data_IF_547334031358
#
_entry.id   IF_547334031358
#
_cell.length_a   1.000
_cell.length_b   1.000
_cell.length_c   1.000
_cell.angle_alpha   90.00
_cell.angle_beta   90.00
_cell.angle_gamma   90.00
#
_symmetry.space_group_name_H-M   'P 1'
#
loop_
_entity.id
_entity.type
_entity.pdbx_description
1 polymer ?
#
# COMPACT_ATOMS: atom_id res chain seq x y z
N UNK A 1 5.36 -12.82 16.28
CA UNK A 1 5.54 -12.20 17.68
C UNK A 1 4.95 -13.78 18.84
N UNK A 2 5.26 -14.02 19.99
CA UNK A 2 5.03 -15.02 20.22
C UNK A 2 3.38 -15.26 20.34
N UNK A 3 2.45 -15.92 20.29
CA UNK A 3 1.22 -15.90 20.22
C UNK A 3 0.86 -16.22 21.73
N UNK A 4 0.16 -15.42 22.40
CA UNK A 4 -0.54 -15.51 23.86
C UNK A 4 -0.94 -16.94 23.65
N UNK A 5 -0.85 -18.11 24.52
CA UNK A 5 -2.02 -19.01 24.45
C UNK A 5 -3.29 -19.35 24.64
N UNK A 6 -4.16 -19.78 24.67
CA UNK A 6 -5.39 -19.29 25.43
C UNK A 6 -5.46 -19.74 26.95
N UNK A 7 -5.02 -20.18 27.68
CA UNK A 7 -4.72 -20.53 28.40
C UNK A 7 -4.16 -19.03 29.60
N UNK A 8 -3.41 -18.19 28.77
CA UNK A 8 -2.69 -17.19 29.43
C UNK A 8 -3.72 -15.83 28.94
N UNK A 9 -4.36 -15.97 27.67
CA UNK A 9 -5.36 -15.24 27.29
C UNK A 9 -6.90 -15.13 28.66
N UNK A 10 -6.95 -16.22 29.22
CA UNK A 10 -8.45 -16.63 30.18
C UNK A 10 -7.74 -15.97 31.19
N UNK A 11 -6.08 -16.40 31.58
CA UNK A 11 -5.46 -15.73 32.76
C UNK A 11 -5.80 -14.08 32.80
N UNK A 12 -5.31 -13.97 31.86
CA UNK A 12 -4.79 -12.13 31.70
C UNK A 12 -6.47 -11.54 31.99
N UNK A 13 -7.34 -11.83 31.00
CA UNK A 13 -8.76 -11.78 31.55
C UNK A 13 -9.55 -11.72 32.59
N UNK A 14 -9.53 -12.57 33.48
CA UNK A 14 -9.24 -13.12 34.42
C UNK A 14 -8.83 -11.97 35.84
N UNK A 15 -7.90 -12.08 35.63
CA UNK A 15 -6.97 -10.53 36.11
C UNK A 15 -7.33 -9.69 36.27
N UNK A 16 -7.63 -9.01 34.88
CA UNK A 16 -8.06 -7.65 34.70
C UNK A 16 -9.47 -7.65 35.08
N UNK A 17 -10.62 -8.52 35.22
CA UNK A 17 -11.68 -8.30 36.29
C UNK A 17 -11.02 -8.19 37.61
N UNK A 18 -10.63 -8.79 38.18
CA UNK A 18 -10.11 -9.17 39.29
C UNK A 18 -9.72 -7.90 40.18
N UNK A 19 -8.44 -7.12 39.51
CA UNK A 19 -7.81 -5.80 40.12
C UNK A 19 -8.46 -4.50 38.75
N UNK A 20 -9.40 -4.96 38.50
CA UNK A 20 -9.94 -3.20 37.87
C UNK A 20 -9.50 -2.45 38.47
N UNK A 21 -8.94 -0.91 37.88
CA UNK A 21 -8.53 0.27 38.98
C UNK A 21 -7.37 0.48 39.08
N UNK A 22 -6.83 -0.81 39.35
CA UNK A 22 -5.33 -0.74 39.88
C UNK A 22 -3.91 -0.34 39.30
N UNK A 23 -3.31 0.14 39.58
CA UNK A 23 -2.22 0.57 38.90
C UNK A 23 -0.92 -0.42 38.07
N UNK A 24 -1.02 -1.44 39.46
CA UNK A 24 -0.12 -2.53 39.56
C UNK A 24 -0.89 -3.47 39.06
N UNK A 25 -1.89 -3.48 38.37
CA UNK A 25 -2.42 -4.40 37.93
C UNK A 25 -1.88 -5.76 37.24
N UNK A 26 -1.10 -5.23 35.58
CA UNK A 26 -0.24 -6.00 34.74
C UNK A 26 0.87 -6.49 35.73
N UNK A 27 1.41 -6.19 36.85
CA UNK A 27 2.73 -6.79 37.71
C UNK A 27 1.71 -7.91 38.51
N UNK A 28 0.60 -7.69 38.92
CA UNK A 28 -0.07 -9.08 39.77
C UNK A 28 -0.22 -10.05 38.59
N UNK A 29 -0.66 -9.70 37.11
CA UNK A 29 -1.22 -10.41 36.19
C UNK A 29 0.29 -11.52 36.02
N UNK A 30 1.46 -10.50 35.35
CA UNK A 30 2.09 -11.25 35.74
C UNK A 30 2.60 -12.39 36.06
N UNK A 31 2.29 -12.48 37.64
CA UNK A 31 2.69 -13.57 38.67
C UNK A 31 1.77 -14.70 38.31
N UNK A 32 0.52 -14.38 37.63
CA UNK A 32 -0.17 -15.54 36.78
C UNK A 32 0.39 -16.61 36.17
N UNK A 33 0.69 -15.61 34.57
CA UNK A 33 0.93 -15.78 33.58
C UNK A 33 2.71 -15.55 33.63
N UNK A 34 4.08 -16.42 34.46
CA UNK A 34 5.22 -15.94 34.26
C UNK A 34 6.08 -15.79 33.45
N UNK A 35 5.36 -16.31 32.33
CA UNK A 35 6.36 -16.36 30.79
C UNK A 35 5.68 -15.22 30.24
N UNK A 36 4.63 -13.90 30.88
CA UNK A 36 4.47 -12.60 30.04
C UNK A 36 5.35 -11.87 30.98
N UNK A 37 6.20 -10.94 30.41
CA UNK A 37 6.51 -9.61 31.36
C UNK A 37 5.17 -8.83 31.37
N UNK A 38 4.95 -7.72 32.42
CA UNK A 38 4.14 -7.24 32.51
C UNK A 38 3.78 -5.94 31.59
N UNK A 39 4.78 -5.61 30.80
CA UNK A 39 4.55 -4.62 29.38
C UNK A 39 4.37 -5.34 28.63
N UNK A 40 4.37 -6.69 28.17
CA UNK A 40 4.06 -7.65 26.90
C UNK A 40 2.60 -8.03 27.32
N UNK A 41 2.09 -7.85 28.06
CA UNK A 41 0.86 -8.11 29.04
C UNK A 41 -0.42 -6.96 28.95
N UNK A 42 0.60 -5.47 28.86
CA UNK A 42 -0.64 -4.58 28.82
C UNK A 42 -0.61 -4.26 27.30
N UNK A 43 0.34 -4.52 26.79
CA UNK A 43 0.44 -4.49 25.04
C UNK A 43 -0.48 -5.11 24.44
N UNK A 44 -0.51 -6.36 24.97
CA UNK A 44 -1.61 -7.72 24.26
C UNK A 44 -2.73 -7.41 24.84
N UNK A 45 -2.95 -6.87 26.18
CA UNK A 45 -4.32 -6.44 26.35
C UNK A 45 -5.34 -5.41 25.92
N UNK A 46 -3.89 -3.85 25.34
CA UNK A 46 -4.31 -2.84 24.81
C UNK A 46 -4.66 -3.23 23.41
N UNK A 47 -4.25 -4.31 22.92
CA UNK A 47 -4.50 -4.57 21.44
C UNK A 47 -5.26 -5.81 20.73
N UNK A 48 -5.73 -6.29 21.72
CA UNK A 48 -6.46 -7.66 21.39
C UNK A 48 -7.23 -8.35 22.44
N UNK A 49 -7.10 -7.80 23.43
CA UNK A 49 -7.76 -8.98 24.79
C UNK A 49 -9.11 -7.59 25.40
N UNK A 50 -8.96 -6.66 24.90
CA UNK A 50 -10.18 -5.36 25.84
C UNK A 50 -11.26 -5.64 24.85
N UNK A 51 -12.32 -5.99 26.25
CA UNK A 51 -13.63 -6.49 25.77
C UNK A 51 -13.99 -4.81 24.71
N UNK A 52 -13.81 -3.57 25.38
CA UNK A 52 -14.52 -2.58 24.58
C UNK A 52 -13.32 -2.78 23.08
N UNK A 53 -13.06 -3.53 22.37
CA UNK A 53 -12.05 -3.45 21.39
C UNK A 53 -12.62 -4.04 20.29
N UNK A 54 -13.07 -3.70 19.15
CA UNK A 54 -13.37 -3.79 17.69
C UNK A 54 -12.01 -4.69 17.31
N UNK A 55 -12.29 -6.01 17.39
CA UNK A 55 -11.34 -6.48 16.23
C UNK A 55 -11.49 -6.75 14.73
N UNK A 56 -12.92 -6.63 14.76
CA UNK A 56 -12.89 -6.11 13.05
C UNK A 56 -11.74 -5.70 12.02
N UNK A 57 -11.76 -5.61 10.90
CA UNK A 57 -10.91 -5.18 10.17
C UNK A 57 -11.75 -3.57 9.98
N UNK A 58 -10.49 -2.93 9.38
CA UNK A 58 -10.62 -1.64 9.34
C UNK A 58 -11.43 -1.75 8.27
N UNK A 59 -12.56 -0.72 7.48
CA UNK A 59 -14.06 -1.10 6.48
C UNK A 59 -13.65 0.40 6.04
N UNK A 60 -13.85 0.04 4.66
CA UNK A 60 -13.52 1.07 3.82
C UNK A 60 -13.66 2.76 4.26
N UNK A 61 -14.96 3.02 4.74
CA UNK A 61 -15.23 4.27 5.05
C UNK A 61 -14.49 4.81 6.33
N UNK A 62 -14.10 3.57 7.10
CA UNK A 62 -13.19 4.26 8.26
C UNK A 62 -11.22 4.29 8.02
N UNK A 63 -10.84 3.64 7.07
CA UNK A 63 -9.78 4.11 5.98
C UNK A 63 -9.91 5.05 5.72
N UNK A 64 -10.96 5.74 4.75
CA UNK A 64 -11.23 6.80 4.22
C UNK A 64 -10.90 8.24 5.06
N UNK A 65 -11.55 8.11 5.93
CA UNK A 65 -11.25 8.84 7.26
C UNK A 65 -9.92 8.75 8.19
N UNK A 66 -9.44 7.87 8.11
CA UNK A 66 -8.20 7.81 8.96
C UNK A 66 -7.50 8.56 7.79
N UNK A 67 -7.55 8.93 6.57
CA UNK A 67 -6.35 9.13 5.72
C UNK A 67 -6.81 10.42 5.39
N UNK A 68 -8.30 11.13 5.44
CA UNK A 68 -8.39 12.59 5.63
C UNK A 68 -8.41 13.30 6.68
N UNK A 69 -9.10 12.57 7.80
CA UNK A 69 -8.74 13.40 9.43
C UNK A 69 -6.75 13.59 9.66
N UNK A 70 -5.68 12.22 8.80
CA UNK A 70 -4.30 12.68 9.09
C UNK A 70 -3.71 13.65 7.79
N UNK A 71 -4.74 13.84 6.92
CA UNK A 71 -4.26 15.03 5.97
C UNK A 71 -4.84 16.17 6.62
N UNK A 72 -5.14 16.12 7.47
CA UNK A 72 -6.73 17.82 7.73
C UNK A 72 -5.53 18.16 8.73
N UNK A 73 -5.25 16.95 10.19
CA UNK A 73 -4.52 17.71 11.13
C UNK A 73 -3.16 17.24 11.43
N UNK A 74 -2.41 16.53 10.85
CA UNK A 74 -1.02 16.03 10.98
C UNK A 74 -0.15 17.30 10.67
N UNK A 75 0.17 17.55 12.15
CA UNK A 75 1.41 18.87 12.08
C UNK A 75 2.48 18.88 10.99
N UNK A 76 3.04 20.38 10.96
CA UNK A 76 4.13 20.62 9.81
C UNK A 76 5.31 19.78 10.07
N UNK A 77 5.57 19.75 11.18
CA UNK A 77 6.32 18.50 11.77
C UNK A 77 6.29 16.61 11.07
N UNK A 78 5.53 16.97 10.50
CA UNK A 78 4.71 15.57 10.26
C UNK A 78 4.30 14.64 11.78
N UNK A 79 4.04 15.13 12.72
CA UNK A 79 3.60 14.00 14.20
C UNK A 79 2.04 13.98 13.56
N UNK A 80 1.72 12.65 13.76
CA UNK A 80 -0.11 12.39 14.20
C UNK A 80 -0.02 11.95 15.63
N UNK A 81 -0.78 12.52 16.38
CA UNK A 81 -1.62 12.36 17.73
C UNK A 81 -3.03 11.23 17.74
N UNK A 82 -2.17 9.84 17.17
CA UNK A 82 -3.05 8.46 17.03
C UNK A 82 -4.29 8.43 18.40
N UNK A 83 -4.12 9.44 19.40
CA UNK A 83 -5.34 8.86 20.35
C UNK A 83 -6.09 9.79 20.06
N UNK A 84 -5.45 10.96 19.10
CA UNK A 84 -6.99 11.48 18.44
C UNK A 84 -8.21 10.99 17.75
N UNK A 85 -7.17 10.44 16.64
CA UNK A 85 -7.76 9.39 15.46
C UNK A 85 -8.64 8.55 16.08
N UNK A 86 -8.28 7.66 16.69
CA UNK A 86 -8.45 6.77 17.46
C UNK A 86 -10.16 6.73 18.32
N UNK A 87 -9.79 8.50 18.92
CA UNK A 87 -11.05 8.37 19.62
C UNK A 87 -12.52 9.25 18.52
N UNK A 88 -11.90 9.63 17.50
CA UNK A 88 -12.71 10.43 16.29
C UNK A 88 -13.51 9.38 15.76
N UNK A 89 -12.58 8.22 15.43
CA UNK A 89 -13.03 6.91 14.89
C UNK A 89 -13.81 6.74 15.79
N UNK A 90 -13.96 6.36 17.13
CA UNK A 90 -15.09 5.65 17.73
C UNK A 90 -15.88 6.53 17.49
N UNK A 91 -15.85 8.25 17.92
CA UNK A 91 -17.30 8.40 17.70
C UNK A 91 -18.09 8.93 16.73
N UNK A 92 -17.59 8.33 15.93
CA UNK A 92 -18.18 8.94 14.12
C UNK A 92 -18.66 7.24 13.58
N UNK A 93 -18.04 6.27 13.92
CA UNK A 93 -18.39 4.90 13.99
C UNK A 93 -18.48 3.96 15.16
N UNK A 94 -18.72 4.13 16.14
CA UNK A 94 -18.91 3.70 17.05
C UNK A 94 -18.13 2.53 17.15
N UNK A 95 -17.09 2.51 16.62
CA UNK A 95 -16.33 0.92 16.78
C UNK A 95 -14.57 1.62 16.70
N UNK A 96 -14.59 1.24 18.43
CA UNK A 96 -13.04 1.61 19.54
C UNK A 96 -12.38 0.34 18.72
N UNK A 97 -11.46 0.78 17.72
CA UNK A 97 -9.96 0.25 17.34
C UNK A 97 -8.86 0.67 18.04
N UNK A 98 -7.73 -0.07 18.21
CA UNK A 98 -6.81 -0.15 18.92
C UNK A 98 -5.65 0.74 18.07
N UNK A 99 -5.23 1.61 18.46
CA UNK A 99 -4.39 2.07 18.00
C UNK A 99 -2.84 1.65 17.54
N UNK A 100 -2.67 0.67 17.70
CA UNK A 100 -1.82 -0.23 16.75
C UNK A 100 -2.35 -0.85 15.42
N UNK A 101 -3.87 -0.72 15.81
CA UNK A 101 -4.35 -1.00 14.16
C UNK A 101 -3.69 0.02 13.20
N UNK A 102 -4.49 1.13 13.28
CA UNK A 102 -5.01 1.89 12.51
C UNK A 102 -3.08 3.11 12.54
N UNK A 103 -2.44 2.46 13.47
CA UNK A 103 -1.13 2.43 12.81
C UNK A 103 -0.34 1.73 11.63
N UNK A 104 -0.61 0.43 12.07
CA UNK A 104 -0.80 -0.15 10.79
C UNK A 104 -0.81 -0.15 9.39
N UNK A 105 -2.66 0.41 9.60
CA UNK A 105 -2.90 0.62 8.29
C UNK A 105 -2.51 1.76 7.92
N UNK A 106 -2.10 2.86 8.61
CA UNK A 106 -1.35 4.05 7.72
C UNK A 106 -0.35 4.11 7.54
N UNK A 107 1.07 2.74 8.39
CA UNK A 107 2.27 2.81 7.62
C UNK A 107 2.05 1.75 6.55
N UNK A 108 1.46 1.12 6.27
CA UNK A 108 0.91 -0.04 5.18
C UNK A 108 0.89 0.67 4.33
N UNK A 109 -0.10 1.98 4.01
CA UNK A 109 -0.90 3.02 3.30
C UNK A 109 0.78 3.50 3.08
N UNK A 110 1.45 3.93 3.58
CA UNK A 110 2.59 5.00 3.41
C UNK A 110 3.59 4.47 2.42
N UNK A 111 3.84 3.02 3.05
CA UNK A 111 4.78 2.02 2.24
C UNK A 111 4.69 1.72 1.01
N UNK A 112 2.76 1.49 0.47
CA UNK A 112 2.47 1.05 -0.78
C UNK A 112 3.00 2.52 -1.67
N UNK A 113 2.24 3.86 -1.38
CA UNK A 113 2.99 4.72 -2.48
C UNK A 113 4.32 5.09 -2.31
N UNK A 114 5.05 4.96 -1.39
CA UNK A 114 6.28 4.72 -1.85
C UNK A 114 6.80 4.17 -2.89
N UNK A 115 6.68 3.13 -2.87
CA UNK A 115 6.37 1.73 -3.96
C UNK A 115 6.33 2.11 -5.04
N UNK A 116 4.64 2.82 -4.79
CA UNK A 116 4.08 3.38 -6.45
C UNK A 116 4.94 4.22 -6.78
N UNK A 117 5.83 5.36 -6.32
CA UNK A 117 6.18 6.65 -6.55
C UNK A 117 7.73 5.90 -7.47
N UNK A 118 8.69 5.07 -6.64
CA UNK A 118 9.60 4.67 -7.29
C UNK A 118 9.44 3.49 -7.82
N UNK A 119 8.45 2.94 -8.44
CA UNK A 119 7.86 2.34 -9.71
C UNK A 119 7.66 2.99 -10.99
N UNK A 120 7.20 4.14 -11.43
CA UNK A 120 6.94 5.42 -11.38
C UNK A 120 8.59 5.96 -12.28
N UNK A 121 9.68 6.17 -11.23
CA UNK A 121 10.54 6.85 -11.52
C UNK A 121 11.74 5.86 -12.13
N UNK A 122 11.31 4.69 -11.97
CA UNK A 122 12.37 3.54 -12.75
C UNK A 122 11.80 3.30 -13.75
N UNK A 123 10.45 3.63 -14.74
CA UNK A 123 9.82 3.25 -15.75
C UNK A 123 10.18 4.52 -16.41
N UNK A 124 10.38 5.95 -16.33
CA UNK A 124 11.01 6.75 -16.96
C UNK A 124 12.22 6.82 -17.04
N UNK A 125 12.85 6.20 -16.09
CA UNK A 125 14.25 6.61 -16.04
C UNK A 125 14.58 5.28 -17.36
N UNK A 126 13.87 3.93 -17.10
CA UNK A 126 14.13 3.24 -18.68
C UNK A 126 13.97 3.94 -19.71
N UNK A 127 12.45 4.58 -20.13
CA UNK A 127 12.26 5.13 -21.30
C UNK A 127 13.19 5.91 -21.42
N UNK A 128 14.50 7.07 -20.61
CA UNK A 128 14.70 8.08 -21.13
C UNK A 128 16.25 7.22 -21.48
N UNK A 129 16.47 6.35 -20.71
CA UNK A 129 17.68 5.36 -21.13
C UNK A 129 17.50 4.86 -23.01
N UNK A 130 15.80 4.45 -23.02
CA UNK A 130 16.33 4.00 -24.40
C UNK A 130 15.93 4.61 -25.37
N UNK A 131 15.94 6.41 -24.71
CA UNK A 131 15.66 7.06 -26.14
C UNK A 131 17.29 8.06 -26.22
N UNK A 132 17.99 7.67 -24.93
CA UNK A 132 19.90 8.09 -25.48
C UNK A 132 19.96 7.12 -25.89
N UNK A 133 20.30 6.20 -25.66
CA UNK A 133 20.34 4.97 -26.72
C UNK A 133 20.36 4.25 -27.96
N UNK A 134 18.88 5.35 -28.30
CA UNK A 134 18.19 5.63 -29.32
C UNK A 134 19.10 7.07 -30.40
N UNK A 135 19.66 7.92 -29.43
CA UNK A 135 20.51 9.23 -29.97
C UNK A 135 21.95 8.49 -30.48
N UNK A 136 22.70 8.00 -29.18
CA UNK A 136 24.17 7.41 -29.75
C UNK A 136 24.80 6.52 -30.38
N UNK A 137 23.21 5.67 -31.37
CA UNK A 137 23.86 5.20 -32.34
C UNK A 137 24.34 5.96 -33.73
N UNK A 138 24.11 7.10 -33.59
CA UNK A 138 24.41 8.06 -34.73
C UNK A 138 25.43 9.30 -33.76
N UNK A 139 26.65 8.93 -33.28
CA UNK A 139 27.50 9.60 -33.37
C UNK A 139 28.79 9.25 -32.98
N UNK A 140 29.16 8.01 -34.38
CA UNK A 140 30.70 7.68 -34.32
C UNK A 140 30.78 7.44 -35.66
N UNK A 141 31.39 7.74 -36.83
CA UNK A 141 31.36 7.34 -37.88
C UNK A 141 30.84 8.02 -39.07
N UNK A 142 31.67 8.90 -39.56
CA UNK A 142 31.53 9.49 -41.44
C UNK A 142 30.43 10.27 -41.84
N UNK A 143 30.63 11.41 -42.30
CA UNK A 143 29.88 12.21 -42.93
C UNK A 143 28.48 11.07 -43.70
N UNK A 144 27.48 11.24 -43.54
CA UNK A 144 26.77 11.42 -44.61
C UNK A 144 24.88 12.10 -43.68
N UNK A 145 25.24 13.38 -44.26
CA UNK A 145 24.03 14.20 -43.54
C UNK A 145 22.75 13.51 -44.19
N UNK A 146 21.66 12.92 -44.10
CA UNK A 146 20.41 13.19 -44.47
C UNK A 146 19.25 14.47 -43.80
N UNK A 147 19.45 15.21 -44.16
CA UNK A 147 18.40 16.14 -43.71
C UNK A 147 17.25 15.78 -44.40
N UNK A 148 16.08 15.38 -43.60
CA UNK A 148 14.80 14.70 -43.41
C UNK A 148 14.02 16.18 -44.02
N UNK A 149 13.87 16.94 -44.82
CA UNK A 149 13.06 18.28 -45.44
C UNK A 149 11.55 17.70 -45.28
N UNK A 150 10.91 19.12 -44.33
CA UNK A 150 9.92 18.52 -44.39
C UNK A 150 8.90 19.23 -45.02
N UNK A 151 8.27 18.19 -46.30
CA UNK A 151 7.47 18.68 -47.51
C UNK A 151 6.34 18.90 -47.13
N UNK A 152 5.31 20.22 -46.97
CA UNK A 152 4.01 20.22 -45.89
C UNK A 152 3.26 19.82 -47.92
N UNK A 153 2.11 19.00 -46.96
CA UNK A 153 0.77 18.81 -47.77
C UNK A 153 0.32 19.93 -49.29
N UNK A 154 0.48 19.69 -50.11
CA UNK A 154 -0.06 19.69 -51.65
C UNK A 154 0.60 19.28 -52.45
N UNK A 155 -0.55 18.02 -53.39
CA UNK A 155 0.20 17.64 -54.59
C UNK A 155 0.16 16.29 -54.94
N UNK A 156 -0.75 15.39 -53.82
CA UNK A 156 -0.89 13.91 -54.43
C UNK A 156 -2.28 13.71 -54.66
N UNK A 157 -2.84 13.48 -56.00
CA UNK A 157 -3.76 13.23 -56.76
C UNK A 157 -3.90 11.45 -56.62
N UNK A 158 -4.65 10.54 -56.49
CA UNK A 158 -5.08 9.56 -56.34
C UNK A 158 -4.87 8.57 -57.46
N UNK A 159 -4.39 7.34 -57.63
CA UNK A 159 -4.31 6.27 -58.26
C UNK A 159 -4.63 5.15 -57.15
N UNK A 160 -5.03 4.33 -57.83
CA UNK A 160 -6.21 3.08 -57.48
C UNK A 160 -5.22 1.58 -56.89
N UNK A 161 -5.59 1.21 -56.06
CA UNK A 161 -5.29 -0.12 -55.73
C UNK A 161 -5.88 -1.35 -56.92
N UNK A 162 -5.13 -1.93 -56.94
CA UNK A 162 -5.44 -3.37 -57.93
C UNK A 162 -5.58 -4.43 -56.68
N UNK A 163 -6.63 -5.15 -56.33
CA UNK A 163 -7.06 -6.03 -55.94
C UNK A 163 -6.63 -7.44 -56.67
N UNK A 164 -6.47 -8.23 -55.56
CA UNK A 164 -6.24 -9.82 -55.78
C UNK A 164 -7.06 -10.74 -54.76
N UNK A 165 -7.73 -11.38 -54.89
CA UNK A 165 -8.83 -12.28 -54.84
C UNK A 165 -7.89 -13.51 -53.95
N UNK A 166 -8.54 -14.04 -52.98
CA UNK A 166 -8.32 -15.77 -52.08
C UNK A 166 -8.96 -16.58 -52.79
N UNK A 167 -7.95 -16.59 -54.21
CA UNK A 167 -8.15 -17.50 -54.87
C UNK A 167 -7.06 -18.39 -55.31
N UNK A 168 -5.89 -19.02 -54.29
CA UNK A 168 -4.52 -19.49 -54.71
C UNK A 168 -4.27 -21.17 -53.64
N UNK A 169 -5.18 -20.87 -52.87
CA UNK A 169 -5.68 -21.50 -52.32
C UNK A 169 -6.29 -22.88 -52.76
N UNK A 170 -5.95 -24.42 -53.12
CA UNK A 170 -6.26 -25.30 -53.49
C UNK A 170 -5.59 -25.64 -54.72
N UNK A 171 -4.16 -26.08 -54.93
CA UNK A 171 -3.98 -27.26 -55.89
C UNK A 171 -3.43 -28.97 -54.92
N UNK A 172 -3.95 -29.46 -54.67
CA UNK A 172 -3.80 -30.88 -54.27
C UNK A 172 -3.24 -31.65 -55.45
N UNK A 173 -2.63 -32.71 -55.08
CA UNK A 173 -1.77 -33.58 -56.20
C UNK A 173 -0.52 -33.34 -56.67
N UNK A 174 -0.12 -34.06 -56.31
CA UNK A 174 0.77 -35.49 -56.93
C UNK A 174 1.34 -36.31 -56.13
N UNK A 175 0.69 -37.42 -56.32
CA UNK A 175 1.11 -38.96 -55.98
C UNK A 175 2.36 -39.45 -55.95
#
# INVERSE_FOLDING_TARGET
MPLFDEKSNKLIIHGMKKWKGRHNRFVKISKLVPNYTPKQIASHWKNYLDPNLCLDTLEYEEKKFIAEWIRKYRTSSGVIHWKYVVNDLKIRFGKRHSENKVKNYWNARIKREKNFKNKGQKEIKDENNEQEQGKEMYTEGNERKFIFHFVSSEDFLPRRPSKITIASLLNFDNL
#
